data_IF_011482833009
#
_entry.id   IF_011482833009
#
_cell.length_a   1.000
_cell.length_b   1.000
_cell.length_c   1.000
_cell.angle_alpha   90.00
_cell.angle_beta   90.00
_cell.angle_gamma   90.00
#
_symmetry.space_group_name_H-M   'P 1'
#
loop_
_entity.id
_entity.type
_entity.pdbx_description
1 polymer ?
#
# COMPACT_ATOMS: atom_id res chain seq x y z
N UNK A 1 16.55 24.15 4.88
CA UNK A 1 15.56 25.19 4.39
C UNK A 1 14.10 24.68 4.31
N UNK A 2 12.99 24.55 5.73
CA UNK A 2 12.30 23.58 5.02
C UNK A 2 10.90 24.60 4.05
N UNK A 3 10.65 23.91 2.86
CA UNK A 3 9.62 24.54 2.15
C UNK A 3 8.46 24.08 2.86
N UNK A 4 8.04 25.19 3.25
CA UNK A 4 6.26 25.39 3.97
C UNK A 4 5.46 24.80 3.56
N UNK A 5 4.55 23.63 3.51
CA UNK A 5 3.56 23.24 3.16
C UNK A 5 2.94 24.29 3.69
N UNK A 6 1.75 24.96 2.29
CA UNK A 6 1.55 26.12 1.90
C UNK A 6 0.12 25.50 1.95
N UNK A 7 -0.56 25.68 3.93
CA UNK A 7 -1.79 25.48 4.11
C UNK A 7 -2.74 25.38 3.34
N UNK A 8 -3.24 24.80 2.58
CA UNK A 8 -4.63 24.25 1.92
C UNK A 8 -5.71 24.70 2.42
N UNK A 9 -6.72 26.21 2.35
CA UNK A 9 -7.22 26.98 2.62
C UNK A 9 -8.55 25.81 2.13
N UNK A 10 -9.23 25.76 2.70
CA UNK A 10 -10.58 24.78 2.42
C UNK A 10 -11.75 24.76 3.12
N UNK A 11 -12.94 25.12 2.55
CA UNK A 11 -14.35 25.25 3.51
C UNK A 11 -14.31 24.54 4.73
N UNK A 12 -14.83 24.61 5.73
CA UNK A 12 -14.88 23.66 6.96
C UNK A 12 -16.08 22.44 6.53
N UNK A 13 -17.10 22.48 5.89
CA UNK A 13 -17.91 22.05 5.68
C UNK A 13 -16.73 20.28 4.98
N UNK A 14 -16.00 21.06 4.24
CA UNK A 14 -15.26 20.20 3.24
C UNK A 14 -13.97 19.24 3.95
N UNK A 15 -13.86 20.23 5.06
CA UNK A 15 -12.46 19.49 6.08
C UNK A 15 -13.29 18.06 6.82
N UNK A 16 -14.51 18.60 7.11
CA UNK A 16 -14.90 17.80 8.39
C UNK A 16 -15.37 16.31 7.42
N UNK A 17 -15.89 16.47 6.33
CA UNK A 17 -16.97 15.38 5.21
C UNK A 17 -15.49 14.62 5.16
N UNK A 18 -14.27 15.69 4.69
CA UNK A 18 -13.29 15.00 4.51
C UNK A 18 -12.53 13.89 5.57
N UNK A 19 -13.00 14.27 6.82
CA UNK A 19 -12.19 13.27 7.82
C UNK A 19 -13.30 12.22 8.42
N UNK A 20 -14.58 12.37 7.37
CA UNK A 20 -15.16 11.67 7.87
C UNK A 20 -16.50 11.59 9.01
N UNK A 21 -16.60 13.31 9.30
CA UNK A 21 -17.15 13.66 10.27
C UNK A 21 -18.96 13.52 10.23
N UNK A 22 -19.48 13.33 8.76
CA UNK A 22 -20.47 13.06 8.56
C UNK A 22 -20.61 14.16 7.32
N UNK A 23 -22.26 13.72 6.83
CA UNK A 23 -22.59 14.78 5.52
C UNK A 23 -22.34 15.98 5.50
N UNK A 24 -22.64 16.58 4.43
CA UNK A 24 -22.56 18.22 4.60
C UNK A 24 -23.83 19.00 5.51
N UNK A 25 -24.48 18.11 5.17
CA UNK A 25 -26.21 18.44 5.77
C UNK A 25 -25.73 18.19 7.84
N UNK A 26 -25.09 17.13 8.05
CA UNK A 26 -25.40 16.48 9.22
C UNK A 26 -24.04 17.70 9.36
N UNK A 27 -22.93 17.87 8.79
CA UNK A 27 -21.99 19.36 9.38
C UNK A 27 -22.47 20.41 9.63
N UNK A 28 -23.76 20.84 9.04
CA UNK A 28 -24.15 22.24 9.24
C UNK A 28 -24.79 22.17 10.45
N UNK A 29 -25.49 20.68 10.56
CA UNK A 29 -26.35 21.18 11.50
C UNK A 29 -25.44 21.13 12.99
N UNK A 30 -24.47 20.20 12.59
CA UNK A 30 -23.49 20.54 14.02
C UNK A 30 -22.54 21.86 14.49
N UNK A 31 -22.24 22.75 13.33
CA UNK A 31 -21.76 23.85 13.18
C UNK A 31 -22.37 24.71 13.84
N UNK A 32 -24.18 24.86 13.29
CA UNK A 32 -25.60 25.47 14.01
C UNK A 32 -25.61 25.14 15.66
N UNK A 33 -25.75 23.97 15.74
CA UNK A 33 -24.95 23.54 17.57
C UNK A 33 -24.34 23.84 17.99
N UNK A 34 -23.26 24.61 17.60
CA UNK A 34 -22.27 25.26 18.10
C UNK A 34 -20.86 23.94 18.85
N UNK A 35 -21.24 22.46 18.30
CA UNK A 35 -20.44 21.66 18.62
C UNK A 35 -18.81 21.40 17.75
N UNK A 36 -18.78 22.81 16.72
CA UNK A 36 -17.53 22.43 15.81
C UNK A 36 -16.92 24.43 16.78
N UNK A 37 -15.74 24.20 16.76
CA UNK A 37 -14.65 25.16 17.25
C UNK A 37 -13.80 24.97 16.14
N UNK A 38 -13.09 26.55 15.49
CA UNK A 38 -11.86 26.86 14.94
C UNK A 38 -11.13 28.00 15.84
N UNK A 39 -9.60 27.75 15.90
CA UNK A 39 -9.00 28.46 16.76
C UNK A 39 -9.50 28.70 18.38
N UNK A 40 -10.09 27.99 18.91
CA UNK A 40 -10.90 28.46 19.88
C UNK A 40 -12.07 28.66 20.00
N UNK A 41 -12.46 29.56 18.59
CA UNK A 41 -13.64 29.81 18.45
C UNK A 41 -15.08 29.04 18.20
N UNK A 42 -15.97 29.00 18.62
CA UNK A 42 -17.43 28.90 17.75
C UNK A 42 -17.43 29.41 16.47
N UNK A 43 -17.19 27.92 15.48
CA UNK A 43 -17.19 28.43 13.96
C UNK A 43 -18.51 28.95 13.93
N UNK A 44 -18.21 30.24 12.76
CA UNK A 44 -19.40 31.37 12.68
C UNK A 44 -20.60 29.98 11.31
N UNK A 45 -20.08 29.37 10.43
CA UNK A 45 -20.83 28.85 9.37
C UNK A 45 -19.96 27.84 9.02
N UNK A 46 -20.55 26.60 8.12
CA UNK A 46 -19.58 25.70 7.61
C UNK A 46 -19.19 26.04 6.19
N UNK A 47 -19.09 27.44 5.70
CA UNK A 47 -18.86 27.60 4.56
C UNK A 47 -17.07 28.21 5.10
N UNK A 48 -17.29 28.40 6.33
CA UNK A 48 -15.94 29.53 6.57
C UNK A 48 -14.86 28.67 6.18
N UNK A 49 -13.66 29.85 5.46
CA UNK A 49 -12.45 28.93 4.89
C UNK A 49 -11.61 28.83 6.21
N UNK A 50 -11.25 27.46 6.24
CA UNK A 50 -9.85 27.24 7.51
C UNK A 50 -9.06 26.73 6.64
N UNK A 51 -7.63 26.36 7.83
CA UNK A 51 -6.52 25.98 7.11
C UNK A 51 -6.32 24.75 7.61
N UNK A 52 -6.89 23.67 7.30
CA UNK A 52 -6.58 22.12 7.06
C UNK A 52 -5.41 21.58 8.11
N UNK A 53 -4.58 22.13 7.50
CA UNK A 53 -2.95 21.93 8.32
C UNK A 53 -2.70 22.82 9.38
N UNK A 54 -3.25 23.58 9.24
CA UNK A 54 -2.76 25.07 10.73
C UNK A 54 -3.90 25.26 11.26
N UNK A 55 -4.90 25.49 11.19
CA UNK A 55 -6.69 25.86 12.04
C UNK A 55 -6.51 24.57 12.89
N UNK A 56 -6.58 25.01 14.55
CA UNK A 56 -7.40 23.65 15.46
C UNK A 56 -8.75 23.87 15.44
N UNK A 57 -8.85 23.10 14.88
CA UNK A 57 -10.46 22.33 14.28
C UNK A 57 -11.07 21.15 15.48
N UNK A 58 -12.18 21.37 16.14
CA UNK A 58 -12.43 20.87 16.98
C UNK A 58 -13.77 20.05 16.70
N UNK A 59 -14.07 18.87 17.18
CA UNK A 59 -15.78 18.77 16.93
C UNK A 59 -15.77 17.90 18.81
N UNK A 60 -16.64 18.38 19.23
CA UNK A 60 -17.09 18.49 20.99
C UNK A 60 -16.07 17.99 22.05
N UNK A 61 -15.23 19.18 21.36
CA UNK A 61 -13.72 19.07 22.07
C UNK A 61 -12.59 18.28 21.52
N UNK A 62 -12.83 17.40 21.17
CA UNK A 62 -11.77 16.25 20.06
C UNK A 62 -11.25 17.05 19.04
N UNK A 63 -9.78 17.25 19.12
CA UNK A 63 -9.11 17.95 17.71
C UNK A 63 -9.42 16.92 17.15
N UNK A 64 -9.41 17.50 15.64
CA UNK A 64 -9.45 17.01 14.69
C UNK A 64 -8.21 17.28 13.77
N UNK A 65 -7.39 15.99 12.96
CA UNK A 65 -6.08 16.02 12.86
C UNK A 65 -6.42 15.81 11.53
N UNK A 66 -5.88 17.06 10.37
CA UNK A 66 -5.86 16.91 8.96
C UNK A 66 -4.76 16.74 8.12
N UNK A 67 -4.42 15.40 7.68
CA UNK A 67 -3.14 15.48 6.42
C UNK A 67 -3.95 15.87 5.47
N UNK A 68 -3.09 16.47 4.72
CA UNK A 68 -3.30 16.38 3.32
C UNK A 68 -2.79 15.15 2.38
N UNK A 69 -1.63 14.66 2.84
CA UNK A 69 -1.37 13.74 2.31
C UNK A 69 -1.65 12.35 3.52
N UNK A 70 -2.32 11.34 2.67
CA UNK A 70 -1.81 10.21 3.47
C UNK A 70 -1.14 8.81 3.18
N UNK A 71 -0.77 7.81 3.24
CA UNK A 71 0.14 6.94 3.10
C UNK A 71 -0.43 5.70 4.31
N UNK A 72 -0.85 4.51 3.53
CA UNK A 72 -1.66 3.42 4.40
C UNK A 72 -0.47 2.26 4.15
N UNK A 73 -0.15 1.75 4.91
CA UNK A 73 0.28 -0.22 4.75
C UNK A 73 -0.95 -0.65 5.00
N UNK A 74 -1.26 -2.08 4.18
CA UNK A 74 -2.22 -2.57 4.19
C UNK A 74 -1.31 -4.20 4.07
N UNK A 75 -1.71 -5.12 5.37
CA UNK A 75 -1.29 -6.28 4.68
C UNK A 75 -2.97 -6.97 4.10
N UNK A 76 -2.67 -6.68 2.74
CA UNK A 76 -3.73 -6.99 1.35
C UNK A 76 -3.85 -9.04 1.71
N UNK A 77 -5.74 -9.30 2.08
CA UNK A 77 -5.63 -10.62 2.68
C UNK A 77 -6.30 -10.88 0.87
N UNK A 78 -5.67 -12.66 0.89
CA UNK A 78 -6.48 -13.46 -0.21
C UNK A 78 -8.14 -12.97 -0.43
N UNK A 79 -8.34 -13.11 -1.52
CA UNK A 79 -9.73 -12.79 -2.29
C UNK A 79 -10.07 -11.64 -2.42
N UNK A 80 -9.54 -10.84 -2.61
CA UNK A 80 -9.84 -9.37 -2.59
C UNK A 80 -9.04 -9.00 -3.56
N UNK A 81 -9.91 -7.64 -4.36
CA UNK A 81 -9.14 -6.86 -5.74
C UNK A 81 -8.37 -5.83 -5.41
N UNK A 82 -7.48 -5.68 -5.91
CA UNK A 82 -6.31 -4.22 -5.66
C UNK A 82 -7.44 -3.55 -7.13
N UNK A 83 -8.36 -2.92 -6.61
CA UNK A 83 -8.85 -2.18 -7.65
C UNK A 83 -9.14 -0.91 -6.44
N UNK A 84 -9.47 0.53 -6.89
CA UNK A 84 -10.33 1.61 -6.46
C UNK A 84 -11.72 1.02 -5.70
N UNK A 85 -12.32 0.81 -7.00
CA UNK A 85 -13.63 0.43 -6.53
C UNK A 85 -13.89 -0.80 -7.75
N UNK A 86 -14.74 -2.05 -7.20
CA UNK A 86 -15.11 -2.78 -8.13
C UNK A 86 -17.23 -2.92 -7.93
N UNK A 87 -17.71 -2.87 -8.99
CA UNK A 87 -19.33 -3.45 -8.23
C UNK A 87 -19.65 -4.69 -8.31
N UNK A 88 -18.87 -5.54 -8.03
CA UNK A 88 -19.43 -7.10 -7.74
C UNK A 88 -18.68 -7.51 -6.76
N UNK A 89 -17.30 -6.95 -6.56
CA UNK A 89 -16.33 -8.14 -5.74
C UNK A 89 -15.78 -6.70 -4.70
N UNK A 90 -15.45 -7.46 -3.72
CA UNK A 90 -14.68 -6.54 -2.41
C UNK A 90 -13.36 -6.31 -2.59
N UNK A 91 -12.66 -5.08 -2.57
CA UNK A 91 -11.84 -4.62 -3.08
C UNK A 91 -10.84 -3.83 -1.92
N UNK A 92 -9.95 -3.63 -1.81
CA UNK A 92 -8.66 -3.08 -0.67
C UNK A 92 -9.31 -1.80 -0.09
N UNK A 93 -10.26 -0.69 -1.51
CA UNK A 93 -10.63 0.08 -0.29
C UNK A 93 -11.83 0.15 0.57
N UNK A 94 -12.11 -1.10 0.50
CA UNK A 94 -13.69 -1.64 1.06
C UNK A 94 -13.01 -1.86 2.72
N UNK A 95 -11.65 -1.77 2.80
CA UNK A 95 -11.14 -2.29 3.92
C UNK A 95 -11.08 -0.65 4.83
N UNK A 96 -10.57 0.03 4.35
CA UNK A 96 -10.48 1.14 4.79
C UNK A 96 -11.79 2.17 4.88
N UNK A 97 -11.37 3.06 6.01
CA UNK A 97 -12.63 3.96 6.25
C UNK A 97 -12.79 4.67 5.39
N UNK A 98 -13.80 5.79 4.47
CA UNK A 98 -14.49 5.94 3.22
C UNK A 98 -13.83 7.53 2.93
N UNK A 99 -13.02 8.06 3.80
CA UNK A 99 -12.67 8.79 4.05
C UNK A 99 -11.23 8.85 3.30
N UNK A 100 -10.31 7.96 3.55
CA UNK A 100 -9.24 7.42 2.51
C UNK A 100 -9.70 7.89 0.76
N UNK A 101 -10.68 7.24 0.27
CA UNK A 101 -11.43 7.25 -1.01
C UNK A 101 -11.62 8.95 -1.20
N UNK A 102 -12.48 9.51 -0.28
CA UNK A 102 -12.95 10.68 -0.41
C UNK A 102 -11.51 11.93 -0.23
N UNK A 103 -10.28 11.74 -0.20
CA UNK A 103 -9.44 11.98 -0.19
C UNK A 103 -8.65 11.26 -1.66
N UNK A 104 -8.58 10.68 -2.36
CA UNK A 104 -8.20 10.44 -3.48
C UNK A 104 -7.01 9.30 -3.66
N UNK A 105 -7.44 8.55 -2.36
CA UNK A 105 -5.89 7.68 -1.97
C UNK A 105 -6.43 6.40 -2.83
N UNK A 106 -5.34 5.82 -3.01
CA UNK A 106 -5.42 4.41 -4.37
C UNK A 106 -4.06 3.66 -3.88
N UNK A 107 -4.76 2.31 -4.04
CA UNK A 107 -3.21 1.34 -4.59
C UNK A 107 -2.44 1.66 -4.96
N UNK A 108 -0.88 1.94 -4.89
CA UNK A 108 0.30 1.96 -4.86
C UNK A 108 0.68 0.66 -5.96
N UNK A 109 0.36 -0.09 -7.25
CA UNK A 109 0.48 -0.89 -7.79
C UNK A 109 -0.46 -1.93 -7.42
N UNK A 110 -0.62 -3.19 -7.65
CA UNK A 110 -1.42 -4.49 -7.29
C UNK A 110 -0.98 -5.38 -6.78
N UNK A 111 -1.63 -6.42 -6.43
CA UNK A 111 -1.25 -7.63 -5.88
C UNK A 111 -2.30 -8.26 -6.81
N UNK A 112 -2.12 -9.62 -6.72
CA UNK A 112 -3.58 -10.64 -7.85
C UNK A 112 -4.66 -10.67 -6.21
N UNK A 113 -6.00 -11.30 -6.92
CA UNK A 113 -6.35 -11.93 -5.95
C UNK A 113 -6.22 -12.49 -4.72
N UNK A 114 -5.15 -13.30 -5.04
CA UNK A 114 -5.13 -14.39 -4.35
C UNK A 114 -4.09 -14.21 -3.97
N UNK A 115 -2.90 -13.30 -3.80
CA UNK A 115 -1.71 -12.59 -3.55
C UNK A 115 -1.94 -11.84 -2.20
N UNK A 116 -1.62 -12.16 -1.15
CA UNK A 116 -1.14 -11.49 0.04
C UNK A 116 -0.29 -10.77 0.03
N UNK A 117 -0.68 -9.71 1.18
CA UNK A 117 0.68 -9.17 2.13
C UNK A 117 0.93 -7.69 1.87
N UNK A 118 2.00 -7.28 2.25
CA UNK A 118 2.23 -5.68 1.66
C UNK A 118 2.02 -4.96 0.97
N UNK A 119 0.61 -3.98 0.95
CA UNK A 119 0.07 -3.31 0.09
C UNK A 119 -0.13 -1.61 0.53
N UNK A 120 0.52 -0.66 -0.66
CA UNK A 120 0.70 0.38 -0.22
C UNK A 120 -0.62 1.50 -0.88
N UNK A 121 -1.33 2.25 0.12
CA UNK A 121 -2.39 2.61 0.00
C UNK A 121 -2.29 4.11 0.10
N UNK A 122 -1.97 5.20 -0.54
CA UNK A 122 -1.48 6.56 -0.93
C UNK A 122 -2.66 7.24 -1.96
N UNK A 123 -2.73 9.07 -1.16
CA UNK A 123 -3.21 9.86 -1.80
C UNK A 123 -2.32 10.84 -2.55
N UNK A 124 -0.87 10.42 -2.30
CA UNK A 124 -0.14 10.80 -3.19
C UNK A 124 0.30 10.56 -4.79
N UNK A 125 -0.01 10.73 -5.73
CA UNK A 125 -0.32 10.24 -6.74
C UNK A 125 1.29 9.78 -7.64
N UNK A 126 2.33 10.85 -6.99
CA UNK A 126 3.77 11.13 -7.37
C UNK A 126 4.27 9.92 -7.15
N UNK A 127 4.27 9.57 -5.28
CA UNK A 127 4.89 8.61 -4.58
C UNK A 127 4.35 7.25 -5.52
N UNK A 128 2.80 7.21 -5.46
CA UNK A 128 2.27 5.84 -6.08
C UNK A 128 3.04 5.58 -7.52
N UNK A 129 3.13 6.62 -8.30
CA UNK A 129 4.17 6.79 -9.62
C UNK A 129 5.59 6.33 -9.70
N UNK A 130 6.30 6.54 -8.84
CA UNK A 130 7.32 6.47 -8.32
C UNK A 130 7.50 5.11 -7.83
N UNK A 131 6.39 4.17 -6.84
CA UNK A 131 6.64 2.83 -6.45
C UNK A 131 6.58 1.84 -7.95
N UNK A 132 5.44 2.26 -8.65
CA UNK A 132 4.98 1.59 -9.49
C UNK A 132 5.94 1.42 -10.80
N UNK A 133 6.35 2.29 -11.37
CA UNK A 133 7.15 2.87 -12.70
C UNK A 133 8.46 1.85 -12.60
N UNK A 134 8.30 1.06 -13.40
CA UNK A 134 9.42 -0.04 -14.07
C UNK A 134 11.02 1.12 -14.17
N UNK A 135 10.81 2.28 -14.24
CA UNK A 135 12.14 3.16 -14.20
C UNK A 135 12.63 3.66 -12.99
N UNK A 136 12.26 3.21 -12.15
CA UNK A 136 12.92 3.59 -10.41
C UNK A 136 13.04 2.38 -9.66
N UNK A 137 13.22 0.92 -10.55
CA UNK A 137 13.25 -0.35 -10.23
C UNK A 137 13.53 -0.73 -8.89
N UNK A 138 12.27 0.20 -8.37
CA UNK A 138 12.03 -0.35 -6.86
C UNK A 138 11.52 -1.77 -6.47
N UNK A 139 12.55 -2.23 -5.52
CA UNK A 139 12.51 -3.96 -5.25
C UNK A 139 11.16 -4.31 -4.31
N UNK A 140 10.52 -5.44 -5.02
CA UNK A 140 9.40 -5.92 -3.78
C UNK A 140 9.95 -7.12 -3.55
N UNK A 141 10.06 -7.79 -2.95
CA UNK A 141 10.37 -9.25 -1.91
C UNK A 141 9.33 -9.75 -1.78
N UNK A 142 9.21 -11.09 -2.56
CA UNK A 142 7.70 -11.89 -2.25
C UNK A 142 8.13 -13.18 -1.60
N UNK A 143 7.62 -13.85 -0.66
CA UNK A 143 7.81 -14.89 0.04
C UNK A 143 6.55 -15.85 -1.31
N UNK A 144 7.10 -16.93 -1.48
CA UNK A 144 6.45 -17.92 -2.40
C UNK A 144 6.58 -19.37 -2.01
N UNK A 145 5.64 -19.90 -2.06
CA UNK A 145 5.48 -21.69 -1.25
C UNK A 145 5.21 -22.53 -3.02
N UNK A 146 6.05 -23.28 -3.19
CA UNK A 146 5.63 -23.78 -4.52
C UNK A 146 5.25 -25.09 -4.33
N UNK A 147 4.75 -25.54 -5.35
CA UNK A 147 4.35 -27.47 -5.32
C UNK A 147 5.26 -28.22 -5.77
N UNK A 148 6.65 -27.94 -5.71
CA UNK A 148 7.97 -28.90 -5.65
C UNK A 148 8.91 -28.43 -5.68
N UNK A 149 10.19 -29.31 -5.12
CA UNK A 149 11.06 -28.79 -4.62
C UNK A 149 11.87 -27.59 -5.90
N UNK A 150 13.00 -26.21 -5.36
CA UNK A 150 13.98 -25.45 -6.18
C UNK A 150 14.73 -25.83 -6.38
N UNK A 151 15.28 -26.36 -7.45
CA UNK A 151 16.53 -26.75 -7.73
C UNK A 151 17.77 -25.24 -7.31
N UNK A 152 18.85 -25.87 -7.58
CA UNK A 152 19.88 -24.91 -7.95
C UNK A 152 19.94 -23.99 -9.66
N UNK A 153 19.76 -24.82 -10.42
CA UNK A 153 19.56 -24.75 -11.68
C UNK A 153 18.57 -23.68 -11.95
N UNK A 154 16.69 -24.14 -11.20
CA UNK A 154 15.87 -23.22 -10.86
C UNK A 154 16.23 -21.54 -10.51
N UNK A 155 16.99 -21.39 -9.68
CA UNK A 155 17.46 -20.43 -8.73
C UNK A 155 18.75 -19.57 -10.13
N UNK A 156 19.38 -20.11 -10.49
CA UNK A 156 20.91 -19.51 -11.66
C UNK A 156 19.78 -18.80 -12.21
N UNK A 157 18.70 -20.20 -12.89
CA UNK A 157 17.88 -19.60 -14.26
C UNK A 157 17.09 -17.92 -13.88
N UNK A 158 16.50 -18.40 -12.82
CA UNK A 158 15.79 -16.77 -12.38
C UNK A 158 16.58 -15.72 -11.86
N UNK A 159 17.68 -15.76 -11.43
CA UNK A 159 19.03 -14.80 -11.09
C UNK A 159 19.78 -14.15 -12.44
N UNK A 160 19.47 -14.87 -13.23
CA UNK A 160 20.09 -14.33 -14.67
C UNK A 160 19.35 -13.72 -15.74
N UNK A 161 18.12 -14.28 -15.11
CA UNK A 161 16.26 -13.07 -15.99
C UNK A 161 16.35 -14.77 -16.96
N UNK A 162 14.89 -14.24 -16.85
CA UNK A 162 14.12 -15.64 -17.93
C UNK A 162 13.48 -15.40 -18.99
N UNK A 163 13.24 -15.70 -19.83
CA UNK A 163 12.30 -15.20 -20.95
C UNK A 163 10.64 -16.42 -20.70
N UNK A 164 9.71 -15.89 -20.50
CA UNK A 164 8.68 -16.38 -20.36
C UNK A 164 7.40 -16.44 -21.59
N UNK A 165 7.04 -17.35 -22.08
CA UNK A 165 6.05 -17.20 -22.98
C UNK A 165 4.73 -18.24 -22.57
N UNK A 166 3.92 -17.79 -22.58
CA UNK A 166 2.45 -18.53 -22.17
C UNK A 166 1.56 -17.70 -22.93
N UNK A 167 -0.06 -18.66 -22.26
CA UNK A 167 -1.05 -17.98 -23.13
C UNK A 167 -1.41 -16.55 -22.97
N UNK A 168 -0.48 -16.00 -21.35
CA UNK A 168 -0.42 -14.18 -21.12
C UNK A 168 0.16 -13.68 -22.43
N UNK A 169 0.72 -13.86 -22.70
CA UNK A 169 1.74 -13.40 -23.71
C UNK A 169 3.46 -13.57 -23.39
N UNK A 170 4.22 -12.66 -24.27
CA UNK A 170 5.41 -13.04 -23.82
C UNK A 170 6.89 -11.55 -23.44
N UNK A 171 7.17 -12.12 -22.65
CA UNK A 171 8.51 -11.08 -22.11
C UNK A 171 9.63 -11.66 -21.11
N UNK A 172 10.81 -10.66 -21.20
CA UNK A 172 11.76 -11.29 -21.04
C UNK A 172 11.82 -10.61 -19.13
N UNK A 173 11.84 -11.06 -18.37
CA UNK A 173 12.28 -10.67 -17.18
C UNK A 173 12.97 -10.43 -16.54
N UNK A 174 13.75 -9.40 -15.78
CA UNK A 174 14.63 -9.15 -15.47
C UNK A 174 15.16 -9.73 -14.38
N UNK A 175 16.70 -10.01 -14.15
CA UNK A 175 17.31 -10.80 -13.30
C UNK A 175 16.52 -10.63 -11.93
N UNK A 176 16.17 -11.56 -11.16
CA UNK A 176 15.42 -11.46 -9.79
C UNK A 176 16.86 -12.04 -8.67
N UNK A 177 16.44 -11.64 -7.65
CA UNK A 177 17.41 -11.94 -6.37
C UNK A 177 16.65 -13.00 -5.78
N UNK A 178 17.34 -14.38 -5.45
CA UNK A 178 16.44 -15.53 -4.31
C UNK A 178 16.96 -15.88 -3.17
N UNK A 179 16.55 -15.79 -2.58
CA UNK A 179 16.73 -16.82 -0.95
C UNK A 179 15.90 -17.91 -0.63
N UNK A 180 16.34 -19.27 -0.25
CA UNK A 180 15.75 -20.47 -0.24
C UNK A 180 15.28 -20.54 1.17
N UNK A 181 13.92 -20.86 1.59
CA UNK A 181 13.48 -20.63 2.84
C UNK A 181 12.75 -22.32 2.61
N UNK A 182 14.42 -23.43 2.83
CA UNK A 182 13.36 -25.13 2.81
C UNK A 182 13.58 -25.01 1.47
N UNK A 183 13.03 -26.56 0.81
CA UNK A 183 13.06 -27.41 -0.27
C UNK A 183 11.91 -26.10 -1.11
N UNK A 184 10.70 -26.03 -0.56
CA UNK A 184 9.93 -25.50 -1.70
C UNK A 184 8.93 -24.27 -1.50
N UNK A 185 10.49 -23.50 -0.72
CA UNK A 185 9.79 -21.81 -0.57
C UNK A 185 10.91 -20.95 -0.68
N UNK A 186 10.59 -20.16 -1.07
CA UNK A 186 11.68 -19.24 -1.17
C UNK A 186 11.13 -17.94 -1.58
N UNK A 187 11.77 -16.81 -0.91
CA UNK A 187 11.77 -15.21 -1.20
C UNK A 187 12.53 -14.87 -2.55
N UNK A 188 11.81 -14.18 -3.16
CA UNK A 188 12.12 -13.75 -4.26
C UNK A 188 12.26 -12.16 -4.11
N UNK A 189 12.95 -11.45 -4.84
CA UNK A 189 13.02 -9.84 -5.27
C UNK A 189 13.19 -9.51 -6.83
N UNK A 190 12.14 -8.82 -6.77
CA UNK A 190 12.07 -8.37 -8.59
C UNK A 190 11.96 -6.71 -8.63
N UNK A 191 12.73 -6.42 -9.07
CA UNK A 191 12.26 -4.23 -9.83
C UNK A 191 11.30 -4.17 -10.74
N UNK A 192 10.41 -5.09 -10.95
CA UNK A 192 9.41 -4.62 -12.41
C UNK A 192 8.52 -5.27 -11.89
N UNK A 193 7.31 -5.04 -12.10
CA UNK A 193 5.93 -5.54 -12.03
C UNK A 193 4.80 -6.03 -13.02
N UNK A 194 5.44 -6.93 -13.63
CA UNK A 194 4.97 -7.39 -14.82
C UNK A 194 3.31 -8.36 -14.90
N UNK A 195 2.54 -8.44 -15.62
CA UNK A 195 1.12 -9.36 -15.18
C UNK A 195 1.56 -10.92 -14.94
N UNK A 196 1.48 -11.07 -13.27
CA UNK A 196 1.66 -12.55 -12.69
C UNK A 196 2.70 -12.90 -12.61
N UNK A 197 4.08 -12.00 -12.64
CA UNK A 197 5.11 -12.05 -13.00
C UNK A 197 6.09 -13.05 -12.19
N UNK A 198 5.63 -12.99 -10.54
CA UNK A 198 6.47 -14.21 -10.23
C UNK A 198 5.89 -15.35 -10.26
N UNK A 199 4.56 -15.58 -10.32
CA UNK A 199 4.22 -16.78 -10.37
C UNK A 199 4.49 -17.70 -12.21
N UNK A 200 4.71 -16.50 -13.15
CA UNK A 200 4.99 -16.97 -14.27
C UNK A 200 6.53 -17.46 -14.54
N UNK A 201 7.24 -16.82 -13.85
CA UNK A 201 8.29 -17.12 -13.61
C UNK A 201 8.86 -17.98 -13.13
N UNK A 202 8.03 -18.94 -11.55
CA UNK A 202 8.18 -20.26 -11.22
C UNK A 202 7.57 -21.16 -12.13
N UNK A 203 6.62 -20.84 -12.86
CA UNK A 203 6.04 -21.45 -13.74
C UNK A 203 6.94 -21.70 -15.07
N UNK A 204 7.73 -20.92 -15.85
CA UNK A 204 8.25 -21.38 -16.69
C UNK A 204 9.70 -22.18 -16.27
N UNK A 205 9.77 -22.77 -14.75
CA UNK A 205 11.03 -23.84 -14.72
C UNK A 205 9.92 -25.01 -14.34
N UNK A 206 8.76 -25.02 -14.52
CA UNK A 206 7.90 -26.21 -14.09
C UNK A 206 7.66 -26.11 -12.72
N UNK A 207 7.24 -25.09 -11.97
CA UNK A 207 7.16 -24.69 -10.58
C UNK A 207 5.75 -23.98 -10.21
N UNK A 208 4.88 -24.54 -10.22
CA UNK A 208 3.28 -23.54 -9.28
C UNK A 208 3.71 -23.08 -8.33
N UNK A 209 3.61 -21.80 -7.96
CA UNK A 209 3.13 -21.14 -7.09
C UNK A 209 2.15 -21.33 -6.11
N UNK A 210 1.98 -22.14 -4.91
CA UNK A 210 0.80 -22.30 -3.88
C UNK A 210 0.05 -21.21 -3.33
N UNK A 211 1.56 -20.35 -2.84
CA UNK A 211 1.11 -19.30 -1.55
C UNK A 211 1.77 -18.25 -2.10
N UNK A 212 1.67 -17.18 -2.27
CA UNK A 212 2.68 -15.60 -2.32
C UNK A 212 1.95 -14.59 -1.80
N UNK A 213 2.90 -13.89 -1.06
CA UNK A 213 2.81 -12.57 0.09
C UNK A 213 4.21 -11.85 -0.60
N UNK A 214 3.54 -10.61 -0.59
CA UNK A 214 4.57 -9.32 -0.86
C UNK A 214 4.80 -9.01 0.70
N UNK A 215 5.82 -9.09 0.79
CA UNK A 215 6.95 -8.96 2.47
C UNK A 215 7.14 -7.51 2.02
N UNK A 216 7.72 -6.87 1.06
CA UNK A 216 8.63 -5.58 1.31
C UNK A 216 8.73 -4.81 -0.18
N UNK A 217 8.59 -3.69 0.28
CA UNK A 217 9.04 -3.03 -1.36
C UNK A 217 9.77 -1.83 -0.86
N UNK A 218 10.39 -1.36 -1.50
CA UNK A 218 12.07 -0.59 -1.12
C UNK A 218 12.68 -1.75 -0.19
N UNK A 219 13.29 -0.80 0.93
CA UNK A 219 13.47 -1.55 2.62
C UNK A 219 12.39 -1.07 3.17
N UNK A 220 10.77 -0.95 3.25
CA UNK A 220 9.65 -0.74 3.86
C UNK A 220 9.33 -2.88 4.02
N UNK A 221 9.28 -2.95 5.04
CA UNK A 221 8.96 -4.45 5.33
C UNK A 221 7.47 -4.29 5.72
N UNK A 222 6.73 -5.03 5.78
CA UNK A 222 5.27 -5.56 6.00
C UNK A 222 5.32 -5.68 7.84
N UNK A 223 4.91 -4.93 8.15
CA UNK A 223 4.97 -4.90 9.86
C UNK A 223 3.88 -6.57 10.40
N UNK A 224 4.86 -6.98 11.15
CA UNK A 224 4.40 -8.60 11.62
C UNK A 224 3.38 -8.60 12.49
N UNK A 225 3.21 -7.34 13.16
CA UNK A 225 1.90 -7.36 13.87
C UNK A 225 0.66 -7.13 13.45
N UNK A 226 0.41 -6.99 11.62
CA UNK A 226 -0.47 -6.22 11.12
C UNK A 226 -1.38 -7.64 10.58
N UNK A 227 -2.09 -8.18 11.64
CA UNK A 227 -3.15 -9.05 10.65
C UNK A 227 -3.66 -9.02 9.05
N UNK A 228 -3.85 -10.07 8.27
CA UNK A 228 -4.18 -9.87 6.75
C UNK A 228 -5.61 -9.05 6.85
N UNK A 229 -5.81 -8.38 6.40
CA UNK A 229 -7.23 -7.24 5.85
C UNK A 229 -7.20 -5.87 7.01
N UNK A 230 -6.10 -6.15 7.89
CA UNK A 230 -5.22 -4.28 9.20
C UNK A 230 -4.86 -4.09 8.17
N UNK A 231 -4.73 -2.74 8.90
CA UNK A 231 -4.34 -1.56 8.28
C UNK A 231 -3.49 -0.40 9.18
N UNK A 232 -2.79 0.33 8.89
CA UNK A 232 -2.36 1.32 9.63
C UNK A 232 -1.73 2.52 8.99
N UNK A 233 -1.60 3.57 9.58
CA UNK A 233 -0.78 4.79 8.42
C UNK A 233 0.48 4.36 8.77
N UNK A 234 1.23 4.75 7.40
CA UNK A 234 2.96 4.99 7.69
C UNK A 234 3.78 6.30 8.05
N UNK A 235 4.28 6.35 8.89
CA UNK A 235 5.00 7.33 9.72
C UNK A 235 5.98 8.09 8.23
N UNK A 236 6.70 9.36 8.41
CA UNK A 236 7.01 10.02 7.41
C UNK A 236 8.72 8.55 6.98
N UNK A 237 9.52 8.40 8.12
CA UNK A 237 10.05 7.75 7.63
C UNK A 237 10.21 6.14 6.99
N UNK A 238 9.10 5.70 7.44
CA UNK A 238 8.94 4.28 6.31
C UNK A 238 8.24 4.94 4.73
N UNK A 239 7.75 6.13 5.09
CA UNK A 239 7.44 6.81 3.73
C UNK A 239 8.95 6.61 2.74
N UNK A 240 9.57 7.30 3.46
CA UNK A 240 11.01 7.02 3.20
C UNK A 240 11.70 6.08 2.89
N UNK A 241 11.40 4.66 3.25
CA UNK A 241 11.87 3.42 2.81
C UNK A 241 11.24 2.82 2.03
N UNK A 242 10.48 3.73 1.26
CA UNK A 242 10.22 3.00 -0.16
C UNK A 242 10.58 3.13 -0.75
N UNK A 243 11.58 3.90 -1.25
CA UNK A 243 12.40 4.80 -2.64
C UNK A 243 13.78 4.20 -2.29
N UNK A 244 14.21 3.02 -0.74
CA UNK A 244 15.65 3.28 -0.79
C UNK A 244 15.45 1.58 -0.92
N UNK A 245 16.62 1.48 -1.58
CA UNK A 245 17.31 -0.09 -1.67
C UNK A 245 17.90 -0.77 -0.51
N UNK A 246 17.30 -1.51 -0.09
CA UNK A 246 18.19 -2.34 0.80
C UNK A 246 19.44 -2.48 1.01
N UNK A 247 20.29 -2.48 2.22
CA UNK A 247 21.55 -2.51 1.48
C UNK A 247 22.16 -3.78 1.50
N UNK A 248 23.00 -3.86 0.47
CA UNK A 248 23.66 -4.86 -0.66
C UNK A 248 22.53 -5.61 -1.16
N UNK A 249 21.64 -4.95 -1.42
CA UNK A 249 20.28 -5.78 -2.64
C UNK A 249 19.85 -6.84 -1.77
N UNK A 250 19.69 -7.12 -0.30
CA UNK A 250 19.16 -8.26 0.55
C UNK A 250 18.01 -8.17 0.79
N UNK A 251 17.41 -8.71 1.25
CA UNK A 251 15.84 -9.01 1.37
C UNK A 251 15.46 -8.27 2.34
N UNK A 252 16.23 -7.88 3.37
CA UNK A 252 16.15 -6.67 4.24
C UNK A 252 15.77 -7.41 5.45
N UNK A 253 15.33 -6.93 6.59
CA UNK A 253 14.88 -8.04 8.22
C UNK A 253 13.38 -8.75 7.89
N UNK A 254 13.68 -9.28 6.87
CA UNK A 254 12.05 -10.42 6.64
C UNK A 254 12.09 -11.80 7.74
N UNK A 255 11.21 -11.57 9.04
CA UNK A 255 10.55 -12.44 9.72
C UNK A 255 9.93 -13.85 8.87
N UNK A 256 9.79 -15.07 8.18
CA UNK A 256 9.04 -15.55 7.92
C UNK A 256 7.73 -15.34 7.82
N UNK A 257 6.58 -15.73 7.24
CA UNK A 257 5.25 -15.80 7.76
C UNK A 257 5.39 -16.73 9.06
N UNK A 258 5.03 -16.37 9.81
CA UNK A 258 5.05 -17.24 11.17
C UNK A 258 4.52 -19.18 10.77
N UNK A 259 4.84 -19.76 10.52
CA UNK A 259 4.35 -20.73 10.42
C UNK A 259 2.73 -21.08 10.87
N UNK A 260 1.66 -20.71 10.06
CA UNK A 260 0.20 -20.83 9.95
C UNK A 260 0.04 -22.07 9.60
N UNK A 261 0.23 -23.04 10.55
CA UNK A 261 -0.03 -24.53 10.22
C UNK A 261 -1.40 -24.69 10.33
N UNK A 262 -1.70 -24.86 8.99
CA UNK A 262 -3.58 -25.33 9.02
C UNK A 262 -4.30 -24.52 8.88
#
# INVERSE_FOLDING_TARGET
MGDGILGEKMRLDKLLALLGEGTRSEIKAMVRAGRVTVDGAGARDAGMQVDGAQSDVRLDGRRLCYKAVRHVMLNKPSGVLTAARDKKQKTVMDLLPPMYAAMGAMPAGRLDKDTEGLLVITSDGQLAHRIISPRHEVGKVYYARLDGELTDEDVAALEAGIHIRDADGEFDARPAKLRRDGGDAAYIRVTEGKYHQVKRMFAARGKHVVYLKRMAIGALALDPALKPGAWRELTDDEVALLEIEPVNGEFGPLDGPANETK
#
